data_IF_470836123583
#
_entry.id   IF_470836123583
#
_cell.length_a   1.000
_cell.length_b   1.000
_cell.length_c   1.000
_cell.angle_alpha   90.00
_cell.angle_beta   90.00
_cell.angle_gamma   90.00
#
_symmetry.space_group_name_H-M   'P 1'
#
loop_
_entity.id
_entity.type
_entity.pdbx_description
1 polymer ?
#
# COMPACT_ATOMS: atom_id res chain seq x y z
N UNK A 1 -15.33 -21.23 32.86
CA UNK A 1 -14.20 -21.05 33.46
C UNK A 1 -13.10 -20.95 32.99
N UNK A 2 -12.12 -20.07 33.21
CA UNK A 2 -10.99 -19.65 31.87
C UNK A 2 -9.58 -20.56 32.45
N UNK A 3 -9.27 -21.32 31.66
CA UNK A 3 -7.43 -21.38 31.88
C UNK A 3 -7.06 -20.96 32.31
N UNK A 4 -6.84 -19.54 32.03
CA UNK A 4 -5.86 -18.32 33.25
C UNK A 4 -6.94 -18.13 34.74
N UNK A 5 -7.56 -18.30 35.32
CA UNK A 5 -8.29 -18.30 36.41
C UNK A 5 -7.85 -20.07 37.19
N UNK A 6 -7.42 -21.20 36.39
CA UNK A 6 -7.54 -21.80 37.18
C UNK A 6 -5.84 -22.30 37.40
N UNK A 7 -5.12 -21.23 36.24
CA UNK A 7 -3.81 -21.54 36.81
C UNK A 7 -3.64 -20.34 37.79
N UNK A 8 -3.98 -19.57 38.09
CA UNK A 8 -4.37 -18.30 39.51
C UNK A 8 -4.62 -19.27 40.47
N UNK A 9 -5.35 -20.52 40.56
CA UNK A 9 -6.15 -21.23 41.72
C UNK A 9 -4.96 -22.63 41.98
N UNK A 10 -4.09 -22.91 41.14
CA UNK A 10 -3.17 -24.21 41.59
C UNK A 10 -2.28 -23.38 42.46
N UNK A 11 -1.92 -24.14 43.94
CA UNK A 11 -1.14 -23.94 44.72
C UNK A 11 0.57 -23.82 44.30
N UNK A 12 1.15 -22.77 45.03
CA UNK A 12 2.31 -22.25 44.04
C UNK A 12 3.55 -23.53 44.16
N UNK A 13 3.52 -23.73 42.85
CA UNK A 13 4.16 -24.46 42.59
C UNK A 13 4.38 -23.86 41.09
N UNK A 14 6.11 -24.65 40.51
CA UNK A 14 6.17 -24.32 39.14
C UNK A 14 5.56 -25.08 38.86
N UNK A 15 4.38 -24.27 37.47
CA UNK A 15 3.70 -25.27 36.28
C UNK A 15 4.77 -24.93 35.39
N UNK A 16 4.95 -26.16 34.72
CA UNK A 16 6.06 -26.39 33.33
C UNK A 16 4.83 -26.57 32.24
N UNK A 17 5.24 -26.17 31.14
CA UNK A 17 4.53 -26.37 29.76
C UNK A 17 5.09 -27.10 28.53
N UNK A 18 4.78 -28.28 28.05
CA UNK A 18 5.31 -29.37 27.56
C UNK A 18 4.44 -29.32 26.00
N UNK A 19 4.80 -29.26 25.28
CA UNK A 19 4.49 -29.69 23.54
C UNK A 19 4.87 -31.23 23.67
N UNK A 20 3.64 -32.01 23.23
CA UNK A 20 3.20 -33.56 23.20
C UNK A 20 3.30 -33.86 21.58
N UNK A 21 3.45 -34.23 20.85
CA UNK A 21 2.73 -35.05 19.41
C UNK A 21 1.49 -35.70 19.59
N UNK A 22 0.77 -35.67 18.76
CA UNK A 22 -1.07 -35.91 18.61
C UNK A 22 -0.44 -37.69 18.43
N UNK A 23 -1.99 -37.89 18.71
CA UNK A 23 -2.10 -39.01 18.22
C UNK A 23 -0.58 -40.74 17.88
N UNK A 24 -0.56 -40.38 19.06
CA UNK A 24 0.71 -41.37 19.23
C UNK A 24 0.74 -42.48 20.30
N UNK A 25 -0.88 -42.38 20.85
CA UNK A 25 -0.93 -43.08 21.90
C UNK A 25 -0.91 -42.79 23.46
N UNK A 26 -0.53 -41.83 23.35
CA UNK A 26 -0.44 -41.33 25.45
C UNK A 26 -2.09 -40.80 25.23
N UNK A 27 -2.31 -41.33 26.72
CA UNK A 27 -3.33 -42.16 26.83
C UNK A 27 -4.17 -41.12 27.42
N UNK A 28 -3.86 -40.12 28.39
CA UNK A 28 -4.59 -39.11 28.46
C UNK A 28 -4.18 -37.48 27.68
N UNK A 29 -3.41 -37.75 26.47
CA UNK A 29 -3.90 -36.19 25.50
C UNK A 29 -5.25 -37.06 24.63
N UNK A 30 -4.80 -38.50 24.10
CA UNK A 30 -6.19 -38.83 23.31
C UNK A 30 -7.40 -38.80 24.32
N UNK A 31 -7.46 -39.74 25.56
CA UNK A 31 -8.95 -38.93 26.42
C UNK A 31 -9.43 -37.38 26.13
N UNK A 32 -8.54 -37.04 26.28
CA UNK A 32 -8.56 -35.44 26.43
C UNK A 32 -9.01 -35.09 24.78
N UNK A 33 -8.59 -35.19 23.35
CA UNK A 33 -9.48 -34.88 22.33
C UNK A 33 -10.47 -35.68 21.76
N UNK A 34 -10.36 -37.27 22.70
CA UNK A 34 -11.85 -37.57 22.43
C UNK A 34 -12.92 -37.14 22.91
N UNK A 35 -12.55 -36.67 24.00
CA UNK A 35 -13.76 -35.40 24.98
C UNK A 35 -13.66 -34.33 24.23
N UNK A 36 -12.89 -33.53 23.91
CA UNK A 36 -13.12 -32.52 23.00
C UNK A 36 -13.50 -32.53 21.78
N UNK A 37 -13.46 -33.80 21.19
CA UNK A 37 -14.79 -34.05 20.11
C UNK A 37 -15.67 -34.05 20.25
N UNK A 38 -15.84 -35.13 21.11
CA UNK A 38 -17.40 -35.33 21.73
C UNK A 38 -18.15 -33.78 22.29
N UNK A 39 -17.82 -32.91 22.47
CA UNK A 39 -17.85 -31.73 23.16
C UNK A 39 -18.10 -30.78 21.98
N UNK A 40 -17.95 -30.95 20.76
CA UNK A 40 -17.80 -30.49 19.62
C UNK A 40 -19.58 -30.51 18.97
N UNK A 41 -20.03 -31.86 18.75
CA UNK A 41 -21.41 -31.98 19.13
C UNK A 41 -22.87 -31.69 19.75
N UNK A 42 -22.16 -31.49 20.81
CA UNK A 42 -22.90 -31.19 22.22
C UNK A 42 -23.17 -29.27 22.18
N UNK A 43 -24.58 -29.08 22.14
CA UNK A 43 -25.13 -27.58 22.33
C UNK A 43 -24.15 -26.95 23.20
N UNK A 44 -23.45 -25.56 23.11
CA UNK A 44 -22.53 -24.90 24.36
C UNK A 44 -23.39 -24.94 25.42
N UNK A 45 -23.04 -25.08 26.45
CA UNK A 45 -23.71 -24.72 28.07
C UNK A 45 -24.54 -23.59 28.47
N UNK A 46 -23.73 -22.49 27.59
CA UNK A 46 -24.52 -20.93 27.53
C UNK A 46 -23.22 -20.34 26.37
N UNK A 47 -23.84 -19.37 25.73
CA UNK A 47 -23.21 -18.95 24.90
C UNK A 47 -21.93 -17.96 25.55
N UNK A 48 -21.01 -18.33 25.12
CA UNK A 48 -19.60 -17.65 25.99
C UNK A 48 -19.80 -16.06 25.48
N UNK A 49 -19.57 -14.82 26.44
CA UNK A 49 -19.71 -13.85 26.31
C UNK A 49 -18.44 -13.61 25.36
N UNK A 50 -18.94 -12.35 23.71
CA UNK A 50 -18.33 -12.47 22.72
C UNK A 50 -17.65 -11.24 22.88
N UNK A 51 -16.53 -11.31 23.03
CA UNK A 51 -15.22 -9.77 22.99
C UNK A 51 -16.14 -8.80 22.15
N UNK A 52 -16.26 -7.59 22.51
CA UNK A 52 -16.99 -6.64 21.48
C UNK A 52 -15.92 -6.24 20.96
N UNK A 53 -14.33 -6.68 20.98
CA UNK A 53 -13.49 -6.64 19.74
C UNK A 53 -14.28 -7.59 18.12
N UNK A 54 -14.84 -8.38 18.77
CA UNK A 54 -15.27 -9.67 17.27
C UNK A 54 -16.59 -8.89 17.17
N UNK A 55 -17.53 -8.01 17.70
CA UNK A 55 -18.58 -7.20 17.25
C UNK A 55 -17.69 -6.30 16.37
N UNK A 56 -16.75 -5.49 16.50
CA UNK A 56 -16.07 -4.12 16.18
C UNK A 56 -15.51 -5.10 14.53
N UNK A 57 -14.86 -6.71 14.49
CA UNK A 57 -14.21 -6.87 13.25
C UNK A 57 -15.16 -7.19 12.48
N UNK A 58 -16.70 -7.34 12.61
CA UNK A 58 -17.58 -7.62 11.66
C UNK A 58 -18.10 -6.39 10.65
N UNK A 59 -18.12 -4.78 11.47
CA UNK A 59 -17.73 -3.58 11.39
C UNK A 59 -16.77 -3.12 10.36
N UNK A 60 -15.73 -3.75 10.74
CA UNK A 60 -14.60 -3.13 10.09
C UNK A 60 -14.69 -3.76 8.66
N UNK A 61 -14.39 -4.61 8.44
CA UNK A 61 -14.55 -5.73 7.22
C UNK A 61 -15.36 -5.10 6.35
N UNK A 62 -17.08 -4.84 6.73
CA UNK A 62 -17.94 -4.42 5.78
C UNK A 62 -17.87 -3.15 5.67
N UNK A 63 -16.98 -2.21 6.55
CA UNK A 63 -16.70 -0.95 6.31
C UNK A 63 -15.60 -0.93 5.31
N UNK A 64 -14.42 -1.79 5.37
CA UNK A 64 -13.35 -2.04 4.18
C UNK A 64 -13.97 -2.18 2.93
N UNK A 65 -14.72 -3.25 3.23
CA UNK A 65 -15.53 -4.22 1.82
C UNK A 65 -16.23 -2.69 0.87
N UNK A 66 -17.37 -1.82 1.62
CA UNK A 66 -18.14 -0.59 0.99
C UNK A 66 -17.13 0.29 0.96
N UNK A 67 -16.08 0.18 1.60
CA UNK A 67 -14.73 1.74 0.68
C UNK A 67 -14.56 1.12 -0.20
N UNK A 68 -14.09 0.05 -0.50
CA UNK A 68 -13.63 -0.48 -2.37
C UNK A 68 -14.47 -0.36 -2.76
N UNK A 69 -15.62 -0.83 -2.68
CA UNK A 69 -16.38 -0.66 -4.06
C UNK A 69 -16.99 0.57 -3.98
N UNK A 70 -17.30 1.68 -3.23
CA UNK A 70 -17.39 3.16 -3.30
C UNK A 70 -16.13 3.34 -4.15
N UNK A 71 -14.96 3.28 -3.75
CA UNK A 71 -13.40 3.71 -4.42
C UNK A 71 -13.71 3.32 -6.20
N UNK A 72 -13.74 1.74 -6.24
CA UNK A 72 -13.93 1.43 -7.26
C UNK A 72 -15.02 2.26 -8.75
N UNK A 73 -15.92 2.02 -8.25
CA UNK A 73 -17.28 2.59 -8.92
C UNK A 73 -16.68 4.08 -9.28
N UNK A 74 -16.55 5.00 -8.25
CA UNK A 74 -16.61 6.42 -8.33
C UNK A 74 -14.56 6.34 -8.68
N UNK A 75 -13.84 5.27 -8.92
CA UNK A 75 -12.42 5.32 -10.01
C UNK A 75 -12.92 5.32 -11.43
N UNK A 76 -13.95 4.78 -11.81
CA UNK A 76 -14.81 4.97 -13.52
C UNK A 76 -14.48 6.54 -14.24
N UNK A 77 -14.44 6.96 -13.06
CA UNK A 77 -15.26 8.59 -13.22
C UNK A 77 -14.49 9.67 -12.97
N UNK A 78 -13.71 9.45 -11.51
CA UNK A 78 -12.56 10.17 -11.11
C UNK A 78 -11.44 9.60 -10.77
N UNK A 79 -9.96 10.22 -10.94
CA UNK A 79 -8.96 9.66 -10.91
C UNK A 79 -8.64 8.31 -11.61
N UNK A 80 -9.67 8.23 -12.66
CA UNK A 80 -9.08 6.79 -14.10
C UNK A 80 -7.95 6.01 -13.91
N UNK A 81 -7.35 7.23 -14.62
CA UNK A 81 -5.38 6.88 -14.79
C UNK A 81 -5.06 6.48 -13.80
N UNK A 82 -5.27 6.40 -12.11
CA UNK A 82 -4.44 6.32 -11.08
C UNK A 82 -5.26 4.83 -10.53
N UNK A 83 -6.40 4.82 -10.72
CA UNK A 83 -7.14 3.39 -10.56
C UNK A 83 -6.71 2.22 -11.72
N UNK A 84 -6.81 2.62 -12.91
CA UNK A 84 -6.49 2.04 -14.14
C UNK A 84 -4.74 1.55 -14.04
N UNK A 85 -3.79 2.12 -13.12
CA UNK A 85 -2.56 1.97 -13.32
C UNK A 85 -1.69 1.14 -11.68
N UNK A 86 -2.62 2.02 -11.00
CA UNK A 86 -1.83 1.77 -9.50
C UNK A 86 -2.73 0.83 -8.85
N UNK A 87 -4.16 0.83 -8.58
CA UNK A 87 -5.17 0.15 -7.94
C UNK A 87 -4.68 -1.01 -8.07
N UNK A 88 -4.85 -1.81 -6.84
CA UNK A 88 -4.80 -3.40 -6.61
C UNK A 88 -5.69 -3.46 -5.37
N UNK A 89 -6.47 -4.09 -5.60
CA UNK A 89 -7.45 -5.10 -5.11
C UNK A 89 -6.92 -6.00 -4.04
N UNK A 90 -5.76 -7.01 -4.69
CA UNK A 90 -5.64 -7.94 -3.93
C UNK A 90 -4.49 -7.65 -3.28
N UNK A 91 -3.87 -6.43 -3.16
CA UNK A 91 -2.62 -5.71 -2.31
C UNK A 91 -3.41 -4.37 -1.31
N UNK A 92 -3.65 -4.08 -0.35
CA UNK A 92 -4.62 -3.14 0.29
C UNK A 92 -3.64 -2.47 1.12
N UNK A 93 -2.11 -2.46 1.07
CA UNK A 93 -0.78 -2.03 1.09
C UNK A 93 -0.18 -0.95 0.28
N UNK A 94 -0.12 0.05 0.58
CA UNK A 94 0.66 1.26 0.34
C UNK A 94 2.04 0.36 -0.65
N UNK A 95 2.86 0.74 -1.76
CA UNK A 95 3.77 0.52 -2.34
C UNK A 95 5.12 0.37 -2.09
N UNK A 96 5.06 1.60 -1.06
CA UNK A 96 6.23 1.74 0.00
C UNK A 96 6.25 1.14 1.62
N UNK A 97 5.27 -0.05 1.78
CA UNK A 97 5.17 -0.73 2.78
C UNK A 97 6.12 -1.67 3.13
N UNK A 98 6.98 -1.64 3.92
CA UNK A 98 8.22 -2.43 4.34
C UNK A 98 9.63 -1.79 3.69
N UNK A 99 9.66 -0.35 3.34
CA UNK A 99 10.67 -0.22 2.68
C UNK A 99 11.18 1.43 3.38
N UNK A 100 12.53 0.87 2.76
CA UNK A 100 13.14 2.46 3.77
C UNK A 100 13.75 3.20 2.75
N UNK A 101 12.60 4.20 2.53
CA UNK A 101 12.70 5.90 1.78
C UNK A 101 12.48 6.80 2.37
N UNK A 102 13.13 8.02 1.90
CA UNK A 102 12.94 9.55 2.44
C UNK A 102 11.49 9.79 2.05
N UNK A 103 10.84 10.20 3.43
CA UNK A 103 9.37 10.91 2.98
C UNK A 103 9.07 11.62 1.77
N UNK A 104 10.20 12.59 1.35
CA UNK A 104 10.43 13.13 0.26
C UNK A 104 9.92 12.94 -1.64
N UNK A 105 10.04 11.55 -1.33
CA UNK A 105 10.68 10.44 -2.41
C UNK A 105 9.24 9.78 -2.74
N UNK A 106 8.32 8.98 -1.07
CA UNK A 106 7.51 8.77 -0.91
C UNK A 106 6.22 9.79 -1.98
N UNK A 107 6.52 11.11 -1.24
CA UNK A 107 5.41 12.13 -1.66
C UNK A 107 5.40 12.90 -2.92
N UNK A 108 6.93 12.70 -3.76
CA UNK A 108 7.07 12.88 -5.01
C UNK A 108 6.17 12.01 -5.86
N UNK A 109 6.76 10.33 -5.20
CA UNK A 109 6.26 9.37 -6.24
C UNK A 109 4.70 9.02 -6.13
N UNK A 110 4.43 9.28 -5.32
CA UNK A 110 2.42 9.45 -4.91
C UNK A 110 2.04 10.52 -5.71
N UNK A 111 2.39 11.82 -5.94
CA UNK A 111 1.91 12.91 -6.63
C UNK A 111 2.03 13.26 -7.90
N UNK A 112 2.89 12.10 -8.37
CA UNK A 112 2.96 11.25 -9.59
C UNK A 112 1.78 10.47 -10.14
N UNK A 113 2.04 9.95 -9.53
CA UNK A 113 0.58 8.89 -9.12
C UNK A 113 -0.78 9.31 -9.29
N UNK A 114 -0.81 10.11 -8.52
CA UNK A 114 -2.22 10.57 -8.53
C UNK A 114 -2.19 12.05 -9.48
N UNK A 115 -1.08 12.05 -10.62
CA UNK A 115 -0.95 13.44 -11.26
C UNK A 115 -1.64 14.76 -10.28
N UNK A 116 -0.56 14.81 -9.24
CA UNK A 116 -1.66 16.17 -8.41
C UNK A 116 0.04 16.96 -8.16
N UNK A 117 0.79 17.56 -9.37
CA UNK A 117 1.38 18.22 -8.98
C UNK A 117 1.61 20.14 -9.08
N UNK A 118 2.70 20.54 -9.17
CA UNK A 118 2.26 22.02 -9.23
C UNK A 118 2.78 22.53 -11.36
N UNK A 119 3.02 21.82 -11.76
CA UNK A 119 2.89 22.53 -12.93
C UNK A 119 2.14 22.99 -13.34
N UNK A 120 1.99 23.46 -14.81
CA UNK A 120 1.02 24.88 -15.17
C UNK A 120 0.02 23.95 -15.36
N UNK A 121 0.59 23.08 -16.29
CA UNK A 121 -0.90 21.92 -16.25
C UNK A 121 -1.56 21.20 -15.39
N UNK A 122 -1.39 20.80 -14.64
CA UNK A 122 -2.07 20.63 -13.08
C UNK A 122 -2.77 21.64 -12.20
N UNK A 123 -2.01 23.07 -12.43
CA UNK A 123 -2.62 24.17 -12.18
C UNK A 123 -3.47 24.54 -12.65
N UNK A 124 -3.38 24.13 -13.94
CA UNK A 124 -4.73 24.86 -15.13
C UNK A 124 -5.81 23.86 -15.00
N UNK A 125 -5.66 23.02 -14.94
CA UNK A 125 -6.80 21.52 -14.23
C UNK A 125 -7.64 21.96 -13.43
N UNK A 126 -6.89 22.47 -12.12
CA UNK A 126 -7.44 23.14 -11.03
C UNK A 126 -8.46 24.05 -10.60
N UNK A 127 -8.15 24.91 -12.01
CA UNK A 127 -8.62 26.71 -12.33
C UNK A 127 -7.57 26.92 -11.11
N UNK A 128 -6.32 27.28 -11.27
CA UNK A 128 -5.35 27.94 -10.32
C UNK A 128 -4.90 28.85 -10.78
N UNK A 129 -4.86 28.88 -12.25
CA UNK A 129 -4.11 29.51 -13.37
C UNK A 129 -5.11 29.51 -14.48
N UNK A 130 -4.65 30.40 -15.16
CA UNK A 130 -5.24 30.70 -16.69
C UNK A 130 -4.66 29.76 -17.63
N UNK A 131 -3.14 29.59 -18.10
CA UNK A 131 -2.48 29.11 -19.14
C UNK A 131 -1.47 27.39 -18.40
N UNK A 132 -1.94 26.66 -18.91
CA UNK A 132 -1.37 25.55 -18.74
C UNK A 132 0.12 25.78 -19.75
N UNK A 133 0.78 26.71 -20.00
CA UNK A 133 1.90 26.82 -21.21
C UNK A 133 2.94 26.66 -20.11
N UNK A 134 4.03 26.19 -20.48
CA UNK A 134 5.38 26.04 -20.34
C UNK A 134 6.04 27.06 -20.76
N UNK A 135 6.99 27.64 -19.97
CA UNK A 135 7.73 28.74 -20.08
C UNK A 135 8.69 28.14 -20.78
N UNK A 136 8.98 27.66 -21.56
CA UNK A 136 9.65 26.83 -22.68
C UNK A 136 9.21 27.39 -24.13
N UNK A 137 7.86 27.57 -23.95
CA UNK A 137 6.90 27.46 -25.52
C UNK A 137 6.31 26.20 -25.77
N UNK A 138 6.34 25.41 -24.84
CA UNK A 138 5.43 24.47 -25.06
C UNK A 138 3.93 24.46 -24.93
N UNK A 139 2.72 24.33 -25.16
CA UNK A 139 1.07 24.31 -24.97
C UNK A 139 1.06 23.92 -23.44
N UNK A 140 1.61 23.14 -22.82
CA UNK A 140 1.25 22.33 -21.54
C UNK A 140 2.47 21.93 -21.17
N UNK A 141 2.59 22.45 -19.79
CA UNK A 141 3.54 21.57 -18.74
C UNK A 141 3.42 20.97 -18.54
N UNK A 142 3.37 19.93 -18.93
CA UNK A 142 3.29 18.03 -18.25
C UNK A 142 4.34 17.78 -17.47
N UNK A 143 4.08 16.75 -16.74
CA UNK A 143 4.99 15.89 -16.13
C UNK A 143 6.19 14.92 -17.42
N UNK A 144 5.18 14.44 -18.40
CA UNK A 144 6.18 13.73 -19.21
C UNK A 144 6.55 15.27 -20.19
N UNK A 145 6.36 16.13 -20.76
CA UNK A 145 6.92 17.54 -21.09
C UNK A 145 8.18 17.66 -20.44
N UNK A 146 8.21 18.06 -19.05
CA UNK A 146 9.44 18.37 -18.12
C UNK A 146 10.19 17.36 -17.98
N UNK A 147 9.69 15.92 -18.41
CA UNK A 147 11.25 14.27 -17.93
C UNK A 147 11.20 14.54 -19.16
N UNK A 148 10.50 14.79 -20.38
CA UNK A 148 11.25 13.77 -21.68
C UNK A 148 11.52 15.30 -22.78
N UNK A 149 11.37 16.19 -22.82
CA UNK A 149 10.95 17.57 -24.10
C UNK A 149 11.45 18.22 -23.56
N UNK A 150 11.47 19.18 -22.39
CA UNK A 150 11.37 20.43 -21.51
C UNK A 150 13.30 21.03 -21.93
N UNK A 151 13.38 22.05 -23.05
CA UNK A 151 14.27 22.60 -22.67
C UNK A 151 15.01 23.20 -22.45
N UNK A 152 14.11 23.82 -21.09
CA UNK A 152 14.92 24.05 -19.65
C UNK A 152 15.84 22.94 -18.70
N UNK A 153 15.14 21.83 -18.80
CA UNK A 153 15.84 21.15 -18.03
C UNK A 153 16.69 20.16 -19.01
N UNK A 154 17.45 20.19 -19.98
CA UNK A 154 18.23 19.38 -20.94
C UNK A 154 19.50 19.18 -19.75
N UNK A 155 20.00 19.54 -19.22
CA UNK A 155 21.09 19.43 -18.17
C UNK A 155 20.20 17.98 -16.97
N UNK A 156 19.69 18.35 -16.55
CA UNK A 156 19.33 17.60 -15.47
C UNK A 156 18.81 15.91 -16.90
N UNK A 157 17.50 16.28 -17.76
CA UNK A 157 17.36 15.31 -17.96
C UNK A 157 18.52 14.02 -18.74
N UNK A 158 19.23 14.81 -19.46
CA UNK A 158 20.69 14.18 -19.84
C UNK A 158 21.19 13.31 -18.51
N UNK A 159 21.31 13.77 -17.63
CA UNK A 159 21.63 12.92 -16.32
C UNK A 159 20.39 11.98 -16.08
N UNK A 160 19.18 12.29 -15.93
CA UNK A 160 18.29 11.04 -16.35
C UNK A 160 18.47 10.13 -16.83
N UNK A 161 18.78 10.64 -17.81
CA UNK A 161 18.49 9.46 -19.15
C UNK A 161 19.83 8.56 -18.98
N UNK A 162 20.44 9.23 -18.64
CA UNK A 162 22.07 8.08 -18.12
C UNK A 162 21.58 7.22 -17.04
N UNK A 163 21.24 7.60 -15.80
CA UNK A 163 20.90 6.18 -15.37
C UNK A 163 19.68 5.78 -15.51
N UNK A 164 18.57 6.11 -15.73
CA UNK A 164 17.72 4.82 -16.78
C UNK A 164 18.19 3.98 -17.70
N UNK A 165 18.89 4.51 -18.86
CA UNK A 165 19.50 3.24 -19.72
C UNK A 165 20.29 2.33 -18.75
N UNK A 166 21.17 2.76 -17.44
CA UNK A 166 21.77 1.94 -17.15
C UNK A 166 21.04 0.60 -16.10
N UNK A 167 19.67 1.14 -15.95
CA UNK A 167 19.01 0.85 -15.21
C UNK A 167 17.87 -0.78 -16.65
N UNK A 168 18.51 -0.59 -17.49
CA UNK A 168 17.62 -1.16 -19.24
C UNK A 168 16.61 -0.31 -19.52
N UNK A 169 16.28 0.80 -19.02
CA UNK A 169 14.79 1.38 -19.27
C UNK A 169 15.47 2.08 -20.73
N UNK A 170 14.50 1.85 -21.28
CA UNK A 170 15.07 2.48 -23.09
C UNK A 170 13.62 3.16 -23.37
N UNK A 171 13.94 4.31 -24.50
CA UNK A 171 12.35 5.08 -24.79
C UNK A 171 11.79 4.41 -25.73
N UNK A 172 10.62 4.30 -25.96
CA UNK A 172 9.52 5.65 -25.11
C UNK A 172 8.96 5.18 -23.62
N UNK A 173 9.80 6.46 -22.95
CA UNK A 173 9.19 6.03 -21.43
C UNK A 173 7.96 6.92 -21.37
N UNK A 174 7.30 7.12 -19.95
CA UNK A 174 6.13 7.25 -19.28
C UNK A 174 6.35 7.44 -18.32
N UNK A 175 5.93 8.48 -17.17
CA UNK A 175 6.63 8.97 -16.10
C UNK A 175 5.72 7.71 -15.19
N UNK A 176 4.26 7.80 -15.72
CA UNK A 176 3.49 6.46 -14.85
C UNK A 176 3.71 5.31 -15.10
N UNK A 177 4.43 4.96 -16.06
CA UNK A 177 4.50 3.38 -16.10
C UNK A 177 6.16 2.98 -15.31
N UNK A 178 6.79 4.28 -15.22
CA UNK A 178 8.19 3.75 -14.30
C UNK A 178 7.75 3.79 -12.97
N UNK A 179 6.82 4.28 -12.19
CA UNK A 179 6.32 4.57 -10.81
C UNK A 179 4.90 3.55 -10.78
N UNK A 180 4.44 2.05 -11.90
CA UNK A 180 3.37 2.12 -11.80
C UNK A 180 3.60 0.94 -10.56
N UNK A 181 5.18 0.14 -11.39
CA UNK A 181 5.74 -1.11 -10.56
C UNK A 181 7.00 -0.27 -9.75
N UNK A 182 7.05 0.52 -8.80
CA UNK A 182 7.97 1.20 -8.50
C UNK A 182 9.64 0.17 -8.67
N UNK A 183 10.24 0.62 -9.48
CA UNK A 183 11.97 0.26 -9.60
C UNK A 183 12.46 1.49 -8.07
N UNK A 184 13.24 1.23 -7.64
CA UNK A 184 13.40 1.96 -6.61
C UNK A 184 14.20 2.51 -7.31
N UNK A 185 15.20 2.67 -7.83
CA UNK A 185 16.58 3.07 -8.61
C UNK A 185 15.68 4.09 -9.18
N UNK A 186 14.95 3.75 -10.15
CA UNK A 186 14.12 4.47 -11.61
C UNK A 186 13.51 5.60 -10.77
N UNK A 187 12.57 5.43 -9.45
CA UNK A 187 11.99 6.60 -8.99
C UNK A 187 13.28 7.21 -7.42
N UNK A 188 14.37 6.54 -7.56
CA UNK A 188 15.16 7.61 -7.41
C UNK A 188 15.70 8.77 -8.08
N UNK A 189 15.72 8.21 -9.21
CA UNK A 189 16.72 8.49 -10.46
C UNK A 189 15.47 9.91 -10.71
N UNK A 190 14.28 9.71 -10.76
CA UNK A 190 13.10 10.70 -11.16
C UNK A 190 12.90 11.99 -9.99
N UNK A 191 13.14 11.13 -8.83
CA UNK A 191 12.80 12.29 -7.67
C UNK A 191 14.28 13.00 -7.33
N UNK A 192 15.06 12.70 -7.73
CA UNK A 192 17.00 13.49 -8.28
C UNK A 192 16.50 14.47 -8.99
N UNK A 193 15.95 13.85 -10.31
CA UNK A 193 15.86 15.03 -11.39
C UNK A 193 15.04 16.04 -11.02
N UNK A 194 13.50 15.77 -10.32
CA UNK A 194 12.67 16.64 -10.15
C UNK A 194 13.63 18.05 -8.82
N UNK A 195 14.44 17.12 -7.62
CA UNK A 195 15.12 18.17 -6.85
C UNK A 195 15.54 19.34 -7.65
N UNK A 196 16.72 18.57 -8.34
CA UNK A 196 17.82 19.12 -9.62
C UNK A 196 16.92 20.35 -10.54
N UNK A 197 15.66 20.40 -10.85
CA UNK A 197 14.83 21.29 -11.68
C UNK A 197 14.12 21.96 -10.47
N UNK A 198 14.36 22.33 -9.02
CA UNK A 198 13.46 22.71 -8.71
C UNK A 198 11.91 22.88 -8.44
N UNK A 199 11.38 21.64 -9.36
CA UNK A 199 9.87 21.61 -9.02
C UNK A 199 9.19 20.84 -7.62
N UNK A 200 8.32 21.40 -7.64
CA UNK A 200 7.46 20.95 -6.51
C UNK A 200 6.50 20.04 -7.10
N UNK A 201 6.72 18.92 -7.43
CA UNK A 201 6.06 17.69 -7.91
C UNK A 201 5.25 16.56 -7.07
#
# INVERSE_FOLDING_TARGET
MDIKERFTTLPHGSVSLAWIPSHIGIEGNEAVDALARAATVSPPAASPPVNFTDLAESFRRDCFTNTIVKCEADGLHKGKIYFDLFHRHDKPTPWFTGKNLPRSMIVTINRIRSNHNSLAESLHRKNIISDPGCACGSREESLNHVLWNCGRFERQRRALWTELARLGLSAPLNAESIVAEPNLSACSALHRFLQNCNLLV
#
